data_IF_442805606388
#
_entry.id   IF_442805606388
#
_cell.length_a   1.000
_cell.length_b   1.000
_cell.length_c   1.000
_cell.angle_alpha   90.00
_cell.angle_beta   90.00
_cell.angle_gamma   90.00
#
_symmetry.space_group_name_H-M   'P 1'
#
loop_
_entity.id
_entity.type
_entity.pdbx_description
1 polymer ?
#
# COMPACT_ATOMS: atom_id res chain seq x y z
N UNK A 1 -2.39 -16.67 -4.75
CA UNK A 1 -3.61 -15.61 -5.28
C UNK A 1 -3.02 -14.15 -5.43
N UNK A 2 -1.66 -13.73 -4.93
CA UNK A 2 -1.43 -12.20 -5.48
C UNK A 2 -1.00 -12.52 -7.20
N UNK A 3 0.06 -13.53 -7.31
CA UNK A 3 0.21 -13.99 -8.77
C UNK A 3 -0.94 -14.59 -9.62
N UNK A 4 -1.84 -14.82 -9.21
CA UNK A 4 -3.22 -15.37 -9.75
C UNK A 4 -4.17 -13.57 -10.59
N UNK A 5 -3.81 -13.37 -9.16
CA UNK A 5 -4.58 -11.54 -9.56
C UNK A 5 -3.79 -10.95 -10.67
N UNK A 6 -2.23 -11.07 -10.07
CA UNK A 6 -1.53 -10.47 -11.52
C UNK A 6 -1.93 -11.15 -13.06
N UNK A 7 -1.95 -12.44 -12.91
CA UNK A 7 -2.82 -13.30 -14.07
C UNK A 7 -3.86 -12.74 -14.84
N UNK A 8 -4.63 -12.66 -14.04
CA UNK A 8 -6.06 -11.98 -14.50
C UNK A 8 -6.36 -10.69 -15.02
N UNK A 9 -5.55 -10.22 -14.39
CA UNK A 9 -5.69 -8.58 -14.75
C UNK A 9 -4.61 -8.24 -15.87
N UNK A 10 -3.35 -8.70 -16.17
CA UNK A 10 -2.06 -8.38 -17.01
C UNK A 10 -1.69 -9.71 -18.26
N UNK A 11 -2.58 -10.65 -18.05
CA UNK A 11 -2.32 -12.20 -19.05
C UNK A 11 -3.47 -12.24 -19.86
N UNK A 12 -4.55 -13.02 -19.03
CA UNK A 12 -5.59 -13.64 -19.67
C UNK A 12 -6.88 -13.31 -18.23
N UNK A 13 -8.02 -12.88 -18.87
CA UNK A 13 -8.86 -12.52 -18.04
C UNK A 13 -10.03 -13.27 -17.92
N UNK A 14 -10.12 -14.11 -18.98
CA UNK A 14 -10.43 -15.44 -19.41
C UNK A 14 -10.61 -16.92 -18.09
N UNK A 15 -9.08 -16.31 -17.89
CA UNK A 15 -8.24 -17.90 -17.07
C UNK A 15 -9.12 -18.30 -15.64
N UNK A 16 -10.08 -19.40 -15.75
CA UNK A 16 -11.15 -20.02 -14.91
C UNK A 16 -10.13 -20.45 -13.70
N UNK A 17 -10.34 -21.02 -12.33
CA UNK A 17 -10.21 -21.11 -11.67
C UNK A 17 -9.44 -22.64 -11.75
N UNK A 18 -9.98 -23.99 -12.73
CA UNK A 18 -9.47 -24.94 -12.95
C UNK A 18 -8.02 -24.76 -13.73
N UNK A 19 -8.07 -23.75 -14.50
CA UNK A 19 -6.67 -23.04 -15.46
C UNK A 19 -5.54 -22.92 -14.70
N UNK A 20 -5.90 -22.08 -13.27
CA UNK A 20 -4.76 -21.74 -12.53
C UNK A 20 -4.67 -23.11 -11.53
N UNK A 21 -4.92 -23.97 -11.62
CA UNK A 21 -4.79 -25.18 -10.83
C UNK A 21 -4.03 -25.94 -11.64
N UNK A 22 -4.15 -26.38 -12.86
CA UNK A 22 -3.21 -26.98 -13.87
C UNK A 22 -1.94 -25.76 -13.92
N UNK A 23 -2.09 -24.34 -14.21
CA UNK A 23 -0.94 -23.33 -14.16
C UNK A 23 0.02 -23.97 -13.14
N UNK A 24 -0.62 -23.77 -12.03
CA UNK A 24 0.50 -24.23 -10.81
C UNK A 24 0.89 -25.45 -10.96
N UNK A 25 0.51 -26.45 -11.74
CA UNK A 25 1.33 -27.86 -11.61
C UNK A 25 2.55 -27.68 -13.10
N UNK A 26 2.99 -26.53 -13.35
CA UNK A 26 4.03 -26.19 -14.39
C UNK A 26 4.88 -26.21 -13.88
N UNK A 27 6.05 -26.63 -14.24
CA UNK A 27 7.37 -26.72 -14.20
C UNK A 27 7.80 -24.76 -14.03
N UNK A 28 8.82 -24.88 -13.27
CA UNK A 28 9.57 -23.75 -12.62
C UNK A 28 9.78 -22.49 -14.64
N UNK A 29 10.38 -23.14 -15.24
CA UNK A 29 10.53 -22.61 -16.42
C UNK A 29 9.36 -22.30 -17.45
N UNK A 30 8.36 -23.49 -17.37
CA UNK A 30 7.23 -23.27 -18.18
C UNK A 30 6.45 -21.90 -17.65
N UNK A 31 6.63 -21.71 -16.25
CA UNK A 31 5.96 -20.51 -15.65
C UNK A 31 6.48 -19.31 -15.52
N UNK A 32 7.73 -19.28 -15.61
CA UNK A 32 8.85 -18.17 -16.51
C UNK A 32 8.55 -17.80 -17.68
N UNK A 33 8.70 -18.46 -18.42
CA UNK A 33 8.14 -18.47 -20.12
C UNK A 33 6.71 -17.95 -20.01
N UNK A 34 5.71 -18.28 -19.64
CA UNK A 34 4.36 -17.91 -19.66
C UNK A 34 4.07 -16.57 -18.75
N UNK A 35 5.60 -15.97 -18.37
CA UNK A 35 5.51 -14.56 -18.00
C UNK A 35 4.85 -14.47 -16.41
N UNK A 36 4.60 -15.61 -15.52
CA UNK A 36 4.28 -15.30 -14.18
C UNK A 36 4.94 -16.97 -13.56
N UNK A 37 5.31 -16.55 -12.73
CA UNK A 37 6.23 -17.64 -12.04
C UNK A 37 6.01 -18.02 -10.53
N UNK A 38 5.23 -18.63 -10.17
CA UNK A 38 4.64 -18.57 -8.50
C UNK A 38 5.47 -19.92 -7.64
N UNK A 39 6.74 -19.27 -7.61
CA UNK A 39 8.26 -20.50 -6.48
C UNK A 39 8.55 -19.33 -6.10
N UNK A 40 9.10 -19.47 -5.08
CA UNK A 40 10.51 -18.84 -4.35
C UNK A 40 11.45 -18.55 -5.39
N UNK A 41 12.04 -17.23 -5.16
CA UNK A 41 12.59 -16.97 -6.18
C UNK A 41 14.40 -17.83 -6.40
N UNK A 42 14.66 -18.32 -4.82
CA UNK A 42 15.31 -19.35 -5.06
C UNK A 42 15.24 -20.51 -6.42
N UNK A 43 13.99 -20.94 -6.17
CA UNK A 43 13.78 -22.18 -7.28
C UNK A 43 13.94 -21.68 -8.81
N UNK A 44 13.80 -20.14 -8.84
CA UNK A 44 14.05 -19.94 -10.26
C UNK A 44 15.32 -19.56 -10.27
N UNK A 45 15.85 -18.63 -9.18
CA UNK A 45 18.09 -18.93 -9.60
C UNK A 45 18.56 -20.23 -9.76
N UNK A 46 18.10 -21.40 -9.21
CA UNK A 46 18.33 -22.74 -9.08
C UNK A 46 17.74 -23.65 -10.74
N UNK A 47 16.83 -23.05 -11.53
CA UNK A 47 16.35 -23.50 -12.82
C UNK A 47 17.50 -22.49 -14.09
N UNK A 48 18.55 -23.74 -13.96
CA UNK A 48 19.64 -23.16 -15.23
C UNK A 48 18.54 -23.07 -16.31
N UNK A 49 17.63 -23.56 -16.67
CA UNK A 49 17.53 -23.23 -18.06
C UNK A 49 16.03 -21.80 -17.87
N UNK A 50 15.46 -21.54 -17.28
CA UNK A 50 14.85 -20.20 -16.54
C UNK A 50 15.60 -19.11 -16.74
N UNK A 51 17.15 -19.29 -16.13
CA UNK A 51 17.88 -18.45 -15.64
C UNK A 51 18.40 -17.76 -17.50
N UNK A 52 19.15 -19.13 -17.57
CA UNK A 52 19.79 -18.60 -19.58
C UNK A 52 19.02 -17.91 -20.40
N UNK A 53 17.50 -18.36 -20.14
CA UNK A 53 16.19 -18.06 -21.21
C UNK A 53 16.45 -16.32 -20.58
N UNK A 54 16.24 -16.15 -19.26
CA UNK A 54 15.70 -14.68 -18.56
C UNK A 54 17.40 -13.68 -19.22
N UNK A 55 18.69 -14.46 -18.88
CA UNK A 55 19.37 -13.80 -19.32
C UNK A 55 19.93 -13.15 -20.87
N UNK A 56 19.49 -14.50 -21.40
CA UNK A 56 19.34 -14.29 -23.35
C UNK A 56 18.68 -13.44 -23.78
N UNK A 57 17.24 -13.20 -23.32
CA UNK A 57 16.25 -12.53 -23.71
C UNK A 57 16.81 -11.14 -23.53
N UNK A 58 17.36 -10.89 -22.32
CA UNK A 58 18.15 -9.33 -22.26
C UNK A 58 16.86 -8.80 -21.16
N UNK A 59 17.63 -8.09 -19.92
CA UNK A 59 16.27 -7.60 -19.06
C UNK A 59 17.09 -6.21 -18.55
N UNK A 60 16.09 -5.19 -19.00
CA UNK A 60 16.16 -4.28 -18.87
C UNK A 60 16.12 -3.58 -17.96
N UNK A 61 15.07 -4.09 -16.71
CA UNK A 61 14.99 -3.39 -15.70
C UNK A 61 14.47 -4.57 -14.75
N UNK A 62 14.50 -4.74 -13.51
CA UNK A 62 14.32 -5.70 -12.51
C UNK A 62 13.75 -4.34 -10.73
N UNK A 63 12.24 -4.77 -11.02
CA UNK A 63 11.51 -3.87 -9.46
C UNK A 63 10.95 -5.13 -8.75
N UNK A 64 11.57 -4.65 -7.51
CA UNK A 64 10.86 -6.11 -6.42
C UNK A 64 10.48 -5.16 -5.44
N UNK A 65 9.91 -5.83 -4.22
CA UNK A 65 9.74 -5.04 -3.19
C UNK A 65 10.03 -6.50 -2.06
N UNK A 66 11.40 -7.26 -2.17
CA UNK A 66 11.29 -8.10 -1.05
C UNK A 66 10.99 -8.05 0.36
N UNK A 67 10.51 -8.92 1.15
CA UNK A 67 10.02 -8.72 2.38
C UNK A 67 11.27 -9.43 3.50
N UNK A 68 10.83 -7.65 4.23
CA UNK A 68 11.65 -7.83 5.31
C UNK A 68 10.71 -7.66 6.63
N UNK A 69 10.16 -8.39 6.82
CA UNK A 69 9.00 -8.81 8.05
C UNK A 69 9.87 -8.34 9.74
N UNK A 70 11.38 -8.98 9.52
CA UNK A 70 12.42 -8.56 10.61
C UNK A 70 12.43 -7.51 10.76
N UNK A 71 12.74 -6.26 9.63
CA UNK A 71 12.80 -5.13 10.19
C UNK A 71 11.71 -4.07 10.16
N UNK A 72 10.17 -4.64 9.97
CA UNK A 72 9.08 -3.72 10.13
C UNK A 72 9.05 -3.36 11.50
N UNK A 73 8.49 -1.88 11.87
CA UNK A 73 7.70 -1.40 13.10
C UNK A 73 6.97 -2.21 13.58
N UNK A 74 5.85 -3.02 12.56
CA UNK A 74 4.42 -3.63 13.07
C UNK A 74 4.66 -4.91 13.13
N UNK A 75 6.08 -5.26 13.39
CA UNK A 75 6.26 -6.95 13.51
C UNK A 75 7.28 -6.98 14.83
N UNK A 76 7.19 -8.40 14.99
CA UNK A 76 8.47 -8.30 15.90
C UNK A 76 9.83 -8.73 15.32
N UNK A 77 10.05 -7.52 15.30
CA UNK A 77 11.95 -7.45 15.33
C UNK A 77 12.63 -8.44 15.57
N UNK A 78 12.34 -9.36 14.33
CA UNK A 78 13.34 -10.62 14.39
C UNK A 78 15.23 -11.03 13.68
N UNK A 79 15.81 -10.71 14.33
CA UNK A 79 17.53 -10.76 12.86
C UNK A 79 17.34 -12.47 12.56
N UNK A 80 16.24 -13.20 13.30
CA UNK A 80 16.72 -14.46 12.54
C UNK A 80 15.79 -14.65 11.90
N UNK A 81 14.48 -13.98 11.67
CA UNK A 81 13.69 -14.61 9.85
C UNK A 81 14.30 -14.67 8.91
N UNK A 82 13.88 -15.90 8.60
CA UNK A 82 14.37 -16.61 7.72
C UNK A 82 14.12 -15.73 6.43
N UNK A 83 13.21 -14.64 6.03
CA UNK A 83 12.83 -13.66 5.40
C UNK A 83 13.51 -12.61 5.30
N UNK A 84 14.48 -12.85 5.86
CA UNK A 84 15.69 -11.42 6.08
C UNK A 84 16.87 -12.04 4.66
N UNK A 85 17.20 -12.60 4.18
CA UNK A 85 17.54 -13.54 3.06
C UNK A 85 17.37 -13.25 1.65
N UNK A 86 15.97 -12.88 1.21
CA UNK A 86 15.44 -12.72 0.38
C UNK A 86 15.85 -11.00 -0.64
N UNK A 87 16.18 -10.34 0.05
CA UNK A 87 16.69 -9.03 0.02
C UNK A 87 18.37 -9.57 -1.05
N UNK A 88 18.80 -10.45 -0.46
CA UNK A 88 20.01 -11.14 -0.98
C UNK A 88 19.94 -11.53 -2.00
N UNK A 89 18.93 -12.66 -2.21
CA UNK A 89 18.12 -13.75 -2.78
C UNK A 89 18.42 -12.43 -4.09
N UNK A 90 17.14 -11.47 -3.77
CA UNK A 90 16.89 -10.70 -4.98
C UNK A 90 18.72 -10.04 -5.67
N UNK A 91 20.01 -9.74 -4.73
CA UNK A 91 20.73 -9.16 -5.66
C UNK A 91 21.27 -10.21 -5.90
N UNK A 92 21.24 -11.69 -5.78
CA UNK A 92 21.83 -12.17 -6.75
C UNK A 92 20.98 -12.84 -8.69
N UNK A 93 19.71 -12.50 -8.36
CA UNK A 93 19.51 -12.31 -9.27
C UNK A 93 19.33 -10.94 -10.66
N UNK A 94 19.39 -9.96 -9.44
CA UNK A 94 20.32 -8.96 -10.25
C UNK A 94 21.45 -8.97 -10.37
N UNK A 95 22.46 -9.88 -10.35
CA UNK A 95 23.83 -9.99 -10.23
C UNK A 95 23.43 -11.26 -11.66
N UNK A 96 23.01 -12.10 -11.59
CA UNK A 96 22.57 -12.98 -13.54
C UNK A 96 22.35 -12.30 -13.90
N UNK A 97 21.28 -11.66 -14.30
CA UNK A 97 20.55 -10.79 -15.00
C UNK A 97 20.94 -9.39 -15.77
N UNK A 98 21.63 -8.76 -15.06
CA UNK A 98 22.77 -7.52 -15.11
C UNK A 98 21.79 -6.22 -15.38
N UNK A 99 20.61 -6.36 -15.11
CA UNK A 99 19.61 -5.17 -15.86
C UNK A 99 20.14 -3.61 -15.68
N UNK A 100 19.78 -2.83 -16.64
CA UNK A 100 20.36 -1.58 -16.90
C UNK A 100 19.98 -0.64 -15.07
N UNK A 101 18.53 -1.20 -14.81
CA UNK A 101 18.09 -0.22 -14.02
C UNK A 101 17.27 -1.74 -12.83
N UNK A 102 17.59 -0.81 -10.94
CA UNK A 102 17.09 -1.92 -10.36
C UNK A 102 15.85 -0.41 -9.46
N UNK A 103 15.14 -1.43 -8.92
CA UNK A 103 14.58 -1.00 -8.12
C UNK A 103 13.87 -1.64 -6.80
N UNK A 104 14.33 -1.30 -5.98
CA UNK A 104 13.87 -2.20 -4.65
C UNK A 104 12.74 -1.32 -3.74
N UNK A 105 11.53 -1.58 -3.60
CA UNK A 105 10.92 -0.75 -2.54
C UNK A 105 10.81 -1.57 -1.43
N UNK A 106 10.48 -1.06 -0.19
CA UNK A 106 9.84 -1.48 1.25
C UNK A 106 9.53 0.02 1.88
N UNK A 107 9.23 -0.64 3.00
CA UNK A 107 8.57 -0.07 4.66
C UNK A 107 9.76 0.80 4.98
N UNK A 108 9.50 1.84 5.52
CA UNK A 108 10.75 2.57 6.36
C UNK A 108 11.04 2.52 7.94
N UNK A 109 10.26 1.17 7.95
CA UNK A 109 11.36 0.44 9.32
C UNK A 109 12.66 -0.17 8.55
N UNK A 110 13.26 -0.37 7.61
CA UNK A 110 14.22 -0.84 6.97
C UNK A 110 15.63 0.47 7.49
N UNK A 111 15.02 1.78 7.61
CA UNK A 111 16.04 2.45 8.19
C UNK A 111 16.34 1.97 9.31
N UNK A 112 15.93 1.79 10.30
CA UNK A 112 16.24 1.41 11.68
C UNK A 112 17.19 0.31 11.57
N UNK A 113 18.10 0.88 12.73
CA UNK A 113 19.24 -0.29 13.16
C UNK A 113 18.57 -1.49 14.16
N UNK A 114 19.26 -2.60 13.92
CA UNK A 114 18.67 -3.56 14.98
C UNK A 114 20.33 -3.33 16.27
N UNK A 115 21.01 -2.78 15.99
CA UNK A 115 22.13 -2.80 16.93
C UNK A 115 22.43 -1.39 16.83
N UNK A 116 23.15 -0.60 17.65
CA UNK A 116 24.03 0.76 17.65
C UNK A 116 25.27 0.40 16.61
N UNK A 117 25.72 -0.42 16.97
CA UNK A 117 27.08 -1.50 16.14
C UNK A 117 26.75 -1.49 14.60
N UNK A 118 25.67 -1.87 14.30
CA UNK A 118 24.99 -1.85 13.19
C UNK A 118 24.56 -1.33 11.75
N UNK A 119 24.99 -0.98 11.06
CA UNK A 119 24.22 -0.53 9.39
C UNK A 119 22.75 -0.35 9.61
N UNK A 120 21.77 0.02 9.29
CA UNK A 120 20.55 -0.20 8.84
C UNK A 120 20.74 -1.34 7.72
N UNK A 121 19.63 -2.28 7.41
CA UNK A 121 19.67 -2.77 6.58
C UNK A 121 19.14 -2.07 5.01
N UNK A 122 18.68 -0.58 5.19
CA UNK A 122 18.73 0.25 3.63
C UNK A 122 20.15 0.28 3.55
N UNK A 123 20.83 0.53 4.39
CA UNK A 123 22.39 1.39 3.73
C UNK A 123 23.07 -0.35 3.18
N UNK A 124 23.27 -1.03 4.19
CA UNK A 124 23.87 -2.47 3.51
C UNK A 124 22.91 -2.82 1.97
N UNK A 125 22.04 -2.92 1.58
CA UNK A 125 21.36 -3.14 0.38
C UNK A 125 21.85 -2.35 -0.56
N UNK A 126 21.97 -0.98 0.35
CA UNK A 126 22.42 0.21 -1.12
C UNK A 126 24.33 0.32 -1.58
N UNK A 127 24.78 -0.27 -0.70
CA UNK A 127 26.39 -0.49 -0.54
C UNK A 127 26.48 -1.68 -1.40
N UNK A 128 25.62 -3.14 -0.76
CA UNK A 128 25.63 -4.35 -1.63
C UNK A 128 25.15 -4.03 -2.99
N UNK A 129 24.39 -3.02 -3.33
CA UNK A 129 24.27 -3.26 -4.97
C UNK A 129 24.48 -2.28 -5.63
N UNK A 130 25.26 -1.36 -4.77
CA UNK A 130 26.81 -0.58 -5.44
C UNK A 130 27.94 -1.68 -5.90
N UNK A 131 27.93 -2.90 -5.49
CA UNK A 131 29.28 -3.60 -5.42
C UNK A 131 28.69 -4.68 -6.37
N UNK A 132 27.30 -4.97 -6.88
CA UNK A 132 26.99 -6.11 -7.90
C UNK A 132 27.36 -6.04 -9.10
N UNK A 133 28.04 -7.17 -9.42
CA UNK A 133 28.18 -7.31 -11.05
C UNK A 133 29.21 -6.39 -11.26
N UNK A 134 28.91 -5.06 -12.50
CA UNK A 134 29.65 -4.24 -12.74
C UNK A 134 29.68 -2.95 -12.24
N UNK A 135 28.58 -2.91 -11.22
CA UNK A 135 28.49 -1.43 -9.99
C UNK A 135 27.43 -0.93 -10.82
N UNK A 136 26.47 -0.21 -9.64
CA UNK A 136 25.46 0.54 -10.02
C UNK A 136 25.80 1.85 -9.08
N UNK A 137 25.32 2.94 -9.83
CA UNK A 137 25.39 4.19 -9.26
C UNK A 137 23.83 3.92 -8.26
N UNK A 138 23.86 4.59 -7.29
CA UNK A 138 22.68 4.29 -6.05
C UNK A 138 22.26 5.21 -5.66
N UNK A 139 20.78 5.73 -5.35
CA UNK A 139 20.16 6.16 -5.04
C UNK A 139 19.22 5.97 -4.30
N UNK A 140 19.42 6.59 -2.47
CA UNK A 140 18.54 5.65 -1.87
C UNK A 140 17.01 7.30 -1.81
N UNK A 141 15.78 6.81 -1.62
CA UNK A 141 14.72 7.56 -1.56
C UNK A 141 13.99 7.41 -0.29
N UNK A 142 13.21 8.19 -0.01
CA UNK A 142 12.00 8.07 0.89
C UNK A 142 10.52 9.14 0.36
N UNK A 143 9.83 8.26 -0.31
CA UNK A 143 8.85 8.36 -0.79
C UNK A 143 7.18 8.54 -0.32
N UNK A 144 6.68 9.42 -0.47
CA UNK A 144 4.86 9.08 -0.13
C UNK A 144 4.06 9.45 -0.78
N UNK A 145 3.18 8.20 -0.96
CA UNK A 145 2.36 8.12 -2.49
C UNK A 145 1.47 8.88 -2.32
N UNK A 146 1.33 9.90 -1.35
CA UNK A 146 0.08 11.26 -1.22
C UNK A 146 0.70 12.14 -2.44
N UNK A 147 2.18 12.47 -2.45
CA UNK A 147 3.11 13.39 -3.45
C UNK A 147 2.97 13.25 -4.78
N UNK A 148 2.12 12.17 -4.54
CA UNK A 148 1.92 11.15 -6.61
C UNK A 148 0.41 10.98 -6.66
N UNK A 149 -0.67 11.88 -6.07
CA UNK A 149 -2.15 11.79 -5.92
C UNK A 149 -2.72 9.98 -5.25
N UNK A 150 -2.10 9.59 -4.72
CA UNK A 150 -3.29 8.63 -4.00
C UNK A 150 -3.29 9.27 -2.50
N UNK A 151 -4.80 8.89 -2.18
CA UNK A 151 -5.54 9.43 -1.54
C UNK A 151 -5.24 8.76 -0.21
N UNK A 152 -3.91 8.65 0.12
CA UNK A 152 -3.51 8.11 1.08
C UNK A 152 -2.16 8.45 1.76
N UNK A 153 -1.38 8.35 3.18
CA UNK A 153 -0.78 8.81 3.37
C UNK A 153 0.25 7.40 3.99
N UNK A 154 1.25 6.90 2.81
CA UNK A 154 1.77 6.04 3.08
C UNK A 154 3.28 6.28 2.50
N UNK A 155 3.98 6.37 3.40
CA UNK A 155 5.14 6.51 3.34
C UNK A 155 5.64 5.21 2.87
N UNK A 156 7.12 5.41 1.93
CA UNK A 156 7.95 4.13 1.60
C UNK A 156 9.25 4.68 1.46
N UNK A 157 10.36 3.52 1.72
CA UNK A 157 11.82 3.54 1.32
C UNK A 157 12.34 2.79 -0.03
N UNK A 158 12.89 3.57 -0.92
CA UNK A 158 13.07 2.46 -2.10
C UNK A 158 14.75 2.93 -2.49
N UNK A 159 15.00 1.95 -3.12
CA UNK A 159 16.85 1.81 -3.52
C UNK A 159 16.67 1.60 -5.16
N UNK A 160 17.22 2.73 -5.53
CA UNK A 160 16.88 2.65 -7.00
C UNK A 160 18.55 2.88 -7.76
N UNK A 161 18.91 1.74 -8.34
CA UNK A 161 20.33 1.60 -8.92
C UNK A 161 20.34 1.73 -10.87
N UNK A 162 21.46 2.33 -11.13
CA UNK A 162 21.60 2.88 -12.48
C UNK A 162 22.50 2.03 -12.57
N UNK A 163 22.90 1.22 -13.54
CA UNK A 163 24.11 0.72 -14.04
C UNK A 163 25.38 1.64 -14.59
N UNK A 164 26.44 1.69 -13.70
CA UNK A 164 27.46 2.18 -14.27
C UNK A 164 27.83 2.25 -15.73
N UNK A 165 27.77 1.58 -16.76
CA UNK A 165 28.05 2.01 -18.00
C UNK A 165 26.95 2.78 -18.73
N UNK A 166 25.60 2.32 -18.18
CA UNK A 166 24.33 3.32 -18.78
C UNK A 166 24.47 5.09 -17.90
N UNK A 167 24.92 4.82 -16.78
CA UNK A 167 25.18 6.30 -15.97
C UNK A 167 25.76 7.22 -16.59
N UNK A 168 27.26 6.38 -17.11
CA UNK A 168 28.49 7.90 -17.83
C UNK A 168 28.18 7.97 -19.12
N UNK A 169 27.40 6.98 -19.71
CA UNK A 169 27.29 6.89 -21.37
C UNK A 169 25.89 8.41 -21.36
N UNK A 170 25.21 8.76 -20.24
CA UNK A 170 24.13 9.89 -20.37
C UNK A 170 24.24 10.89 -19.18
N UNK A 171 25.96 10.85 -18.59
CA UNK A 171 25.82 11.81 -17.60
C UNK A 171 24.98 11.99 -16.28
N UNK A 172 24.71 10.76 -16.02
CA UNK A 172 23.31 10.70 -14.76
C UNK A 172 24.77 10.55 -13.37
N UNK A 173 24.34 11.24 -12.55
CA UNK A 173 24.99 10.75 -10.85
C UNK A 173 24.05 10.48 -9.79
N UNK A 174 23.97 9.98 -9.12
CA UNK A 174 23.46 9.65 -7.53
C UNK A 174 23.90 10.85 -6.60
N UNK A 175 22.93 11.41 -5.57
CA UNK A 175 23.24 11.66 -5.01
C UNK A 175 23.85 10.26 -3.22
N UNK A 176 24.78 11.16 -2.10
CA UNK A 176 24.90 10.56 -1.10
C UNK A 176 23.73 10.81 -0.01
N UNK A 177 22.55 11.25 0.05
CA UNK A 177 21.57 11.97 0.51
C UNK A 177 20.21 11.03 0.37
N UNK A 178 19.71 10.62 1.30
CA UNK A 178 18.80 10.28 1.42
C UNK A 178 17.72 11.51 0.80
N UNK A 179 17.13 11.38 -0.56
CA UNK A 179 16.13 12.15 -1.03
C UNK A 179 14.80 11.94 -0.47
N UNK A 180 14.26 13.05 -0.29
CA UNK A 180 12.62 12.72 0.32
C UNK A 180 11.77 13.82 -0.49
N UNK A 181 10.15 12.86 -0.94
CA UNK A 181 9.62 13.25 -1.55
C UNK A 181 8.69 15.01 -0.65
N UNK A 182 7.89 15.13 -1.23
CA UNK A 182 7.38 16.82 -1.21
C UNK A 182 6.12 16.60 -2.22
N UNK A 183 4.93 17.69 -1.83
CA UNK A 183 4.45 17.86 -2.73
C UNK A 183 4.87 18.96 -4.00
N UNK A 184 4.25 18.68 -4.91
CA UNK A 184 5.28 19.47 -6.28
C UNK A 184 5.82 21.36 -6.14
N UNK A 185 4.76 21.73 -5.36
CA UNK A 185 4.95 23.24 -4.73
C UNK A 185 5.67 22.94 -3.50
N UNK A 186 6.02 22.19 -3.10
CA UNK A 186 7.00 22.45 -1.41
C UNK A 186 8.08 21.83 -2.16
N UNK A 187 8.66 21.18 -3.21
CA UNK A 187 10.01 20.72 -3.34
C UNK A 187 11.02 21.89 -3.08
N UNK A 188 11.94 21.38 -2.59
CA UNK A 188 12.95 22.69 -2.13
C UNK A 188 14.22 21.56 -3.11
N UNK A 189 15.06 22.53 -3.81
CA UNK A 189 15.66 22.31 -4.91
C UNK A 189 15.45 21.25 -6.18
N UNK A 190 16.36 20.76 -6.80
CA UNK A 190 16.23 19.68 -7.41
C UNK A 190 16.11 18.28 -7.35
N UNK A 191 14.87 17.50 -8.13
CA UNK A 191 14.73 16.25 -8.14
C UNK A 191 15.77 15.19 -8.61
N UNK A 192 16.70 14.40 -7.95
CA UNK A 192 17.82 13.94 -8.53
C UNK A 192 16.89 13.05 -9.80
N UNK A 193 18.03 12.64 -11.07
CA UNK A 193 17.70 12.11 -12.19
C UNK A 193 16.39 10.35 -11.54
N UNK A 194 18.00 9.77 -10.37
CA UNK A 194 17.30 9.11 -9.80
C UNK A 194 16.48 8.80 -8.65
N UNK A 195 15.18 9.78 -9.00
CA UNK A 195 14.33 9.70 -7.93
C UNK A 195 12.92 10.27 -8.94
N UNK A 196 11.79 9.63 -8.48
CA UNK A 196 10.46 9.65 -9.36
C UNK A 196 9.99 10.75 -8.83
N UNK A 197 9.78 12.01 -9.76
CA UNK A 197 9.45 13.14 -9.69
C UNK A 197 7.91 13.36 -9.03
N UNK A 198 7.28 14.05 -7.88
CA UNK A 198 6.15 14.19 -7.00
C UNK A 198 5.21 14.78 -8.28
N UNK A 199 3.71 14.45 -8.42
CA UNK A 199 2.96 14.69 -9.16
C UNK A 199 2.01 15.17 -9.29
N UNK A 200 1.98 15.90 -7.75
CA UNK A 200 0.90 16.34 -7.45
C UNK A 200 1.07 17.72 -5.98
N UNK A 201 0.59 18.87 -6.29
CA UNK A 201 0.52 19.47 -5.43
C UNK A 201 -0.13 19.10 -4.22
N UNK A 202 -0.40 19.99 -2.93
CA UNK A 202 -0.93 20.03 -1.29
C UNK A 202 -2.74 20.21 -2.07
N UNK A 203 -2.52 21.23 -2.93
CA UNK A 203 -3.91 21.94 -2.93
C UNK A 203 -5.01 20.50 -4.05
N UNK A 204 -4.01 19.62 -4.66
CA UNK A 204 -4.57 18.40 -5.47
C UNK A 204 -4.21 17.25 -4.72
N UNK A 205 -3.93 17.07 -3.91
CA UNK A 205 -4.00 15.94 -2.89
C UNK A 205 -5.22 15.66 -2.60
N UNK A 206 -5.85 14.29 -2.93
CA UNK A 206 -6.92 13.67 -3.26
C UNK A 206 -7.66 13.43 -1.55
N UNK A 207 -8.75 13.36 -1.19
CA UNK A 207 -8.99 12.99 0.67
C UNK A 207 -9.44 11.87 0.18
N UNK A 208 -10.52 11.24 1.43
CA UNK A 208 -11.30 10.06 2.05
C UNK A 208 -12.34 10.18 0.96
N UNK A 209 -12.69 11.30 0.83
CA UNK A 209 -14.40 11.87 0.25
C UNK A 209 -14.36 12.01 -1.35
N UNK A 210 -12.80 12.53 -1.50
CA UNK A 210 -12.47 12.45 -3.24
C UNK A 210 -12.48 11.23 -3.92
N UNK A 211 -12.05 9.87 -3.15
CA UNK A 211 -11.63 8.39 -3.41
C UNK A 211 -12.82 7.33 -3.56
N UNK A 212 -13.92 7.64 -1.82
CA UNK A 212 -15.01 6.66 -1.63
C UNK A 212 -16.18 7.20 -1.44
N UNK A 213 -16.37 8.44 -1.43
CA UNK A 213 -17.56 9.05 -1.42
C UNK A 213 -18.51 8.62 -2.21
N UNK A 214 -18.71 8.50 -3.71
CA UNK A 214 -19.74 8.07 -4.60
C UNK A 214 -20.30 6.74 -4.21
N UNK A 215 -19.43 5.74 -2.86
CA UNK A 215 -19.11 3.97 -2.80
C UNK A 215 -20.46 3.93 -1.90
N UNK A 216 -20.73 5.32 -0.64
CA UNK A 216 -21.39 5.20 0.11
C UNK A 216 -22.52 4.11 -0.30
N UNK A 217 -23.60 3.43 0.44
CA UNK A 217 -24.55 2.49 0.42
C UNK A 217 -25.80 2.64 0.91
N UNK A 218 -25.90 3.77 1.83
CA UNK A 218 -26.97 3.84 2.62
C UNK A 218 -27.06 4.90 2.70
N UNK A 219 -26.78 6.16 2.59
CA UNK A 219 -25.93 7.53 2.10
C UNK A 219 -26.17 8.27 0.92
N UNK A 220 -26.53 9.16 0.51
CA UNK A 220 -25.99 9.83 -0.78
C UNK A 220 -24.82 10.27 -0.77
N UNK A 221 -24.64 10.46 -2.05
CA UNK A 221 -22.62 10.02 -2.17
C UNK A 221 -22.11 11.75 -1.57
N UNK A 222 -21.23 11.51 -0.91
CA UNK A 222 -20.24 12.40 -0.35
C UNK A 222 -19.07 12.65 -1.15
N UNK A 223 -19.21 13.47 -2.36
CA UNK A 223 -18.04 13.68 -3.31
C UNK A 223 -17.69 14.31 -2.55
N UNK A 224 -16.12 14.35 -2.67
CA UNK A 224 -15.22 15.88 -2.35
C UNK A 224 -14.80 16.73 -3.98
N UNK A 225 -14.37 17.91 -3.43
CA UNK A 225 -13.91 18.61 -4.80
C UNK A 225 -13.28 18.47 -5.30
N UNK A 226 -13.09 17.23 -5.42
CA UNK A 226 -11.63 16.26 -6.60
C UNK A 226 -12.25 15.04 -7.00
N UNK A 227 -13.08 14.48 -6.74
CA UNK A 227 -13.58 13.12 -6.75
C UNK A 227 -13.81 12.87 -7.95
N UNK A 228 -14.80 13.87 -9.08
CA UNK A 228 -14.36 13.77 -10.44
C UNK A 228 -13.16 13.40 -11.48
N UNK A 229 -12.08 14.44 -10.75
CA UNK A 229 -10.92 14.11 -11.48
C UNK A 229 -10.12 13.27 -11.17
N UNK A 230 -10.51 12.24 -9.89
CA UNK A 230 -9.85 11.21 -9.72
C UNK A 230 -10.68 10.22 -9.75
N UNK A 231 -11.78 9.78 -9.82
CA UNK A 231 -12.57 8.97 -10.27
C UNK A 231 -12.34 8.89 -12.10
N UNK A 232 -11.60 9.79 -12.66
CA UNK A 232 -11.50 9.57 -14.20
C UNK A 232 -9.97 8.90 -14.33
N UNK A 233 -9.02 9.39 -13.38
CA UNK A 233 -7.65 8.54 -13.20
C UNK A 233 -7.74 7.29 -12.87
N UNK A 234 -8.77 6.73 -12.07
CA UNK A 234 -9.14 5.54 -12.12
C UNK A 234 -9.76 4.77 -13.18
N UNK A 235 -10.89 5.19 -13.80
CA UNK A 235 -11.48 4.81 -14.93
C UNK A 235 -10.20 4.63 -16.32
N UNK A 236 -9.01 4.87 -16.50
CA UNK A 236 -8.58 4.93 -17.43
C UNK A 236 -7.35 3.80 -17.61
N UNK A 237 -7.84 2.49 -17.60
CA UNK A 237 -6.86 1.43 -17.56
C UNK A 237 -5.94 1.83 -18.87
N UNK A 238 -6.76 2.18 -19.70
CA UNK A 238 -5.43 2.49 -21.02
C UNK A 238 -4.29 3.87 -21.14
N UNK A 239 -4.55 4.20 -19.63
CA UNK A 239 -3.32 5.30 -19.81
C UNK A 239 -2.13 4.54 -19.05
N UNK A 240 -3.00 3.56 -18.34
CA UNK A 240 -1.65 2.22 -17.56
C UNK A 240 -0.79 0.90 -18.54
N UNK A 241 -1.41 1.36 -20.30
CA UNK A 241 -1.10 0.08 -20.74
C UNK A 241 -1.90 -1.27 -20.61
N UNK A 242 -2.87 -1.19 -19.83
CA UNK A 242 -3.19 -2.39 -19.86
C UNK A 242 -4.37 -2.68 -20.56
N UNK A 243 -4.36 -4.08 -20.83
CA UNK A 243 -6.01 -4.39 -21.43
C UNK A 243 -7.16 -4.02 -21.03
N UNK A 244 -7.70 -3.94 -21.68
CA UNK A 244 -9.71 -3.64 -20.79
C UNK A 244 -9.88 -5.31 -20.78
N UNK A 245 -11.12 -5.23 -19.58
CA UNK A 245 -11.28 -6.62 -19.07
C UNK A 245 -12.49 -6.89 -20.07
N UNK A 246 -12.42 -8.02 -20.47
CA UNK A 246 -13.70 -8.62 -21.35
C UNK A 246 -15.12 -8.85 -20.95
N UNK A 247 -15.72 -8.20 -19.36
CA UNK A 247 -16.36 -8.32 -19.03
C UNK A 247 -17.04 -6.91 -18.25
N UNK A 248 -17.97 -6.33 -19.57
CA UNK A 248 -18.63 -4.92 -18.90
C UNK A 248 -19.74 -5.27 -17.95
N UNK A 249 -19.76 -6.14 -16.99
CA UNK A 249 -20.87 -6.12 -16.07
C UNK A 249 -21.52 -5.01 -15.70
N UNK A 250 -20.73 -3.80 -15.52
CA UNK A 250 -21.40 -2.21 -14.85
C UNK A 250 -21.43 -2.21 -12.94
N UNK A 251 -20.86 -3.58 -12.75
CA UNK A 251 -20.51 -3.25 -11.37
C UNK A 251 -18.88 -3.51 -11.40
N UNK A 252 -18.44 -2.47 -9.99
CA UNK A 252 -18.00 -2.51 -9.17
C UNK A 252 -17.09 -3.60 -8.85
N UNK A 253 -15.79 -4.27 -9.35
CA UNK A 253 -15.96 -5.56 -8.61
C UNK A 253 -14.98 -5.02 -7.28
N UNK A 254 -15.20 -5.70 -6.13
CA UNK A 254 -14.46 -6.01 -4.70
C UNK A 254 -15.36 -5.13 -3.86
N UNK A 255 -16.64 -4.87 -4.05
CA UNK A 255 -17.17 -4.04 -3.40
C UNK A 255 -18.35 -4.64 -2.16
N UNK A 256 -17.77 -5.75 -1.93
CA UNK A 256 -19.01 -6.43 -0.79
C UNK A 256 -19.05 -5.83 0.18
N UNK A 257 -20.12 -6.07 1.15
CA UNK A 257 -20.16 -5.23 2.37
C UNK A 257 -19.96 -6.40 3.54
N UNK A 258 -19.17 -6.04 4.39
CA UNK A 258 -19.60 -6.82 5.39
C UNK A 258 -20.28 -6.76 6.95
N UNK A 259 -21.01 -8.13 6.94
CA UNK A 259 -21.69 -7.92 8.22
C UNK A 259 -21.51 -7.86 9.12
N UNK A 260 -21.31 -7.07 10.35
CA UNK A 260 -21.07 -6.81 11.88
C UNK A 260 -22.25 -6.74 12.55
N UNK A 261 -21.75 -7.61 13.91
CA UNK A 261 -22.87 -7.52 14.83
C UNK A 261 -23.38 -6.28 14.91
N UNK A 262 -24.37 -6.50 15.57
CA UNK A 262 -25.09 -5.11 16.75
C UNK A 262 -23.89 -4.51 17.24
N UNK A 263 -23.17 -5.26 18.76
CA UNK A 263 -22.22 -4.56 19.22
C UNK A 263 -21.06 -4.05 18.40
N UNK A 264 -20.92 -4.40 17.65
CA UNK A 264 -19.41 -4.14 16.38
C UNK A 264 -19.92 -2.51 15.94
N UNK A 265 -21.52 -2.37 15.25
CA UNK A 265 -21.76 -1.47 14.77
C UNK A 265 -22.14 -0.11 16.18
N UNK A 266 -22.26 -0.40 17.24
CA UNK A 266 -22.52 -0.06 18.24
C UNK A 266 -21.22 0.89 18.48
N UNK A 267 -20.21 -0.08 18.35
CA UNK A 267 -18.13 0.67 18.49
C UNK A 267 -18.07 1.46 17.35
N UNK A 268 -18.27 1.33 15.97
CA UNK A 268 -17.89 2.00 15.07
C UNK A 268 -18.91 3.33 15.06
N UNK A 269 -20.45 3.23 15.50
CA UNK A 269 -20.84 4.32 15.72
C UNK A 269 -20.18 5.54 16.70
N UNK A 270 -19.08 4.77 17.64
CA UNK A 270 -19.07 5.08 18.66
C UNK A 270 -17.61 6.11 18.15
N UNK A 271 -16.40 5.27 17.19
CA UNK A 271 -15.57 5.70 16.89
C UNK A 271 -15.49 6.74 15.64
N UNK A 272 -16.84 6.97 15.17
CA UNK A 272 -17.40 7.88 14.55
C UNK A 272 -17.98 9.17 14.42
N UNK A 273 -18.39 9.35 16.23
CA UNK A 273 -18.05 10.57 17.08
C UNK A 273 -17.10 10.68 17.65
N UNK A 274 -16.23 9.78 18.23
CA UNK A 274 -15.01 10.47 18.54
C UNK A 274 -14.20 11.51 17.58
N UNK A 275 -14.55 11.03 16.08
CA UNK A 275 -13.47 11.42 15.33
C UNK A 275 -13.92 13.19 14.93
N UNK A 276 -15.58 12.96 15.06
CA UNK A 276 -16.28 14.21 14.72
C UNK A 276 -16.11 15.21 15.74
N UNK A 277 -15.81 14.70 17.00
CA UNK A 277 -16.10 15.67 18.11
C UNK A 277 -14.02 15.69 18.38
N UNK A 278 -13.24 15.29 17.88
CA UNK A 278 -11.57 15.91 18.02
C UNK A 278 -11.06 14.38 19.27
N UNK A 279 -12.02 13.64 19.94
CA UNK A 279 -11.55 13.08 20.62
C UNK A 279 -10.94 12.06 20.10
N UNK A 280 -9.99 11.45 21.04
CA UNK A 280 -8.80 10.84 21.12
C UNK A 280 -9.55 8.66 21.08
N UNK A 281 -9.66 8.24 19.81
CA UNK A 281 -10.02 6.79 20.33
C UNK A 281 -9.25 6.25 21.27
N UNK A 282 -8.54 6.37 21.67
CA UNK A 282 -7.88 5.57 22.47
C UNK A 282 -8.37 5.55 24.00
N UNK A 283 -9.26 6.26 24.19
CA UNK A 283 -10.46 6.58 25.48
C UNK A 283 -10.85 4.93 25.23
N UNK A 284 -11.52 4.12 24.21
CA UNK A 284 -11.74 2.61 24.19
C UNK A 284 -10.87 1.77 24.63
N UNK A 285 -10.04 2.05 25.03
CA UNK A 285 -8.85 1.34 24.50
C UNK A 285 -8.33 1.54 26.56
N UNK A 286 -8.74 2.15 27.06
CA UNK A 286 -8.54 2.33 28.47
C UNK A 286 -9.42 2.07 29.41
N UNK A 287 -8.71 0.78 30.36
CA UNK A 287 -10.15 0.50 31.07
C UNK A 287 -9.97 0.82 32.39
N UNK A 288 -11.21 1.27 32.58
CA UNK A 288 -12.12 1.90 33.33
C UNK A 288 -11.91 1.08 35.01
N UNK A 289 -11.45 1.81 35.89
CA UNK A 289 -11.27 0.53 36.95
C UNK A 289 -12.15 0.60 38.10
N UNK A 290 -12.42 1.80 38.10
CA UNK A 290 -13.70 2.18 39.25
C UNK A 290 -14.12 3.23 39.24
N UNK A 291 -15.16 4.01 40.36
CA UNK A 291 -16.30 4.72 39.97
C UNK A 291 -14.77 6.25 39.84
N UNK A 292 -13.90 6.78 40.36
CA UNK A 292 -13.07 7.58 40.24
C UNK A 292 -13.06 8.05 38.84
N UNK A 293 -12.35 6.74 38.43
CA UNK A 293 -12.17 6.60 36.65
C UNK A 293 -13.33 6.92 35.53
N UNK A 294 -14.23 6.21 36.10
CA UNK A 294 -15.32 6.90 34.94
C UNK A 294 -16.26 8.51 35.44
N UNK A 295 -16.13 9.15 36.68
CA UNK A 295 -16.10 10.14 37.17
C UNK A 295 -15.33 11.48 36.20
N UNK A 296 -13.92 10.89 35.89
CA UNK A 296 -12.47 11.56 35.50
C UNK A 296 -12.96 11.73 33.93
N UNK A 297 -13.20 11.01 33.65
CA UNK A 297 -13.92 10.52 32.12
C UNK A 297 -14.86 10.99 31.79
N UNK A 298 -16.27 11.28 32.72
CA UNK A 298 -17.20 12.02 32.09
C UNK A 298 -16.83 13.63 32.02
N UNK A 299 -15.99 14.14 33.24
CA UNK A 299 -15.51 15.24 33.34
C UNK A 299 -15.04 15.70 32.12
N UNK A 300 -14.29 14.61 31.68
CA UNK A 300 -13.08 15.54 30.54
C UNK A 300 -14.51 15.65 28.99
N UNK A 301 -15.15 14.73 29.25
CA UNK A 301 -16.57 14.46 28.08
C UNK A 301 -17.33 15.92 28.21
N UNK A 302 -17.45 16.05 29.38
CA UNK A 302 -18.74 17.46 29.45
C UNK A 302 -19.01 18.45 28.73
N UNK A 303 -18.09 18.58 28.16
CA UNK A 303 -17.88 19.89 27.27
C UNK A 303 -17.83 19.29 25.27
N UNK A 304 -18.49 17.62 25.08
CA UNK A 304 -18.16 17.18 24.29
C UNK A 304 -19.44 17.64 22.86
N UNK A 305 -20.63 18.18 23.74
CA UNK A 305 -21.66 18.70 23.11
C UNK A 305 -22.81 17.00 23.04
N UNK A 306 -23.71 17.77 23.59
CA UNK A 306 -24.53 16.22 24.11
C UNK A 306 -26.08 16.79 23.41
N UNK A 307 -27.10 16.05 22.90
CA UNK A 307 -26.92 14.22 22.71
C UNK A 307 -25.67 14.21 21.72
N UNK A 308 -24.93 13.43 22.32
CA UNK A 308 -24.08 12.70 21.32
C UNK A 308 -24.93 11.87 20.00
N UNK A 309 -24.21 12.26 18.75
CA UNK A 309 -25.12 11.77 17.69
C UNK A 309 -24.11 11.06 16.96
N UNK A 310 -24.18 10.06 16.36
CA UNK A 310 -23.20 9.48 14.69
C UNK A 310 -23.63 10.04 13.70
N UNK A 311 -22.35 9.95 12.71
CA UNK A 311 -23.26 10.21 11.44
C UNK A 311 -23.75 9.82 10.67
N UNK A 312 -24.97 8.58 10.88
CA UNK A 312 -25.91 7.97 10.30
C UNK A 312 -26.98 8.61 11.66
N UNK A 313 -27.46 9.63 12.39
CA UNK A 313 -28.24 9.85 12.87
C UNK A 313 -28.81 9.00 14.19
N UNK A 314 -27.90 8.15 14.42
CA UNK A 314 -28.23 7.15 15.57
C UNK A 314 -27.90 7.88 16.88
N UNK A 315 -28.59 8.16 17.71
CA UNK A 315 -28.11 8.92 19.21
C UNK A 315 -27.32 7.51 19.87
N UNK A 316 -26.18 7.97 20.49
CA UNK A 316 -25.56 7.35 21.31
C UNK A 316 -25.45 7.20 22.81
N UNK A 317 -25.32 8.62 23.15
CA UNK A 317 -25.30 8.96 24.50
C UNK A 317 -26.48 10.34 24.76
N UNK A 318 -27.24 10.45 25.88
CA UNK A 318 -27.72 11.67 26.30
C UNK A 318 -26.63 12.67 26.68
N UNK A 319 -26.11 12.28 27.88
CA UNK A 319 -24.72 12.88 28.26
C UNK A 319 -23.81 12.34 28.39
N UNK A 320 -22.37 12.68 29.28
CA UNK A 320 -21.52 12.30 29.66
C UNK A 320 -21.52 11.35 30.45
N UNK A 321 -22.45 11.01 31.46
CA UNK A 321 -21.76 9.50 32.22
C UNK A 321 -22.35 8.41 31.46
N UNK A 322 -23.41 8.44 31.07
CA UNK A 322 -24.24 8.04 29.76
C UNK A 322 -22.82 6.69 28.62
N UNK A 323 -22.28 8.18 28.11
CA UNK A 323 -21.19 7.88 27.42
C UNK A 323 -20.17 7.17 28.03
N UNK A 324 -19.53 6.96 29.19
CA UNK A 324 -18.81 6.49 29.91
C UNK A 324 -19.15 5.60 29.69
N UNK A 325 -20.55 4.88 30.54
CA UNK A 325 -21.04 3.00 29.89
C UNK A 325 -20.75 2.95 29.43
N UNK A 326 -21.09 3.44 28.11
CA UNK A 326 -21.11 3.14 26.78
C UNK A 326 -19.71 2.69 26.22
N UNK A 327 -18.57 3.49 26.44
CA UNK A 327 -17.20 3.13 26.69
C UNK A 327 -16.50 2.15 27.45
N UNK A 328 -17.13 2.29 28.36
CA UNK A 328 -16.38 0.95 28.94
C UNK A 328 -17.18 -0.37 28.75
N UNK A 329 -18.57 -0.78 28.29
CA UNK A 329 -19.24 -1.55 27.52
C UNK A 329 -18.13 -2.09 25.89
N UNK A 330 -18.00 -1.18 25.69
CA UNK A 330 -17.38 -1.20 24.32
C UNK A 330 -15.87 -1.15 24.10
N UNK A 331 -15.41 -1.72 25.16
CA UNK A 331 -13.57 -1.50 25.83
C UNK A 331 -13.53 -2.39 24.63
N UNK A 332 -12.30 -2.10 24.07
CA UNK A 332 -11.06 -3.04 23.41
C UNK A 332 -10.04 -2.92 23.44
N UNK A 333 -9.40 -4.25 23.18
CA UNK A 333 -7.58 -4.09 22.82
C UNK A 333 -7.10 -3.94 21.59
N UNK A 334 -7.84 -3.63 20.88
CA UNK A 334 -7.61 -2.67 19.37
C UNK A 334 -7.47 -1.82 19.33
N UNK A 335 -5.70 -1.35 19.32
CA UNK A 335 -5.58 0.24 19.50
C UNK A 335 -5.33 0.70 18.24
N UNK A 336 -5.37 0.32 17.35
CA UNK A 336 -4.63 0.57 15.88
C UNK A 336 -6.58 1.28 15.22
N UNK A 337 -7.44 0.61 15.54
CA UNK A 337 -9.06 1.16 15.06
C UNK A 337 -9.34 2.52 14.87
N UNK A 338 -9.98 2.86 14.08
CA UNK A 338 -10.06 4.55 13.95
C UNK A 338 -11.17 4.45 12.78
N UNK A 339 -11.95 5.62 13.30
CA UNK A 339 -12.62 6.11 11.91
C UNK A 339 -12.09 7.19 11.18
N UNK A 340 -12.06 7.22 9.52
CA UNK A 340 -11.76 7.69 8.80
C UNK A 340 -12.35 9.20 8.68
N UNK A 341 -12.10 10.69 8.33
CA UNK A 341 -12.22 11.58 8.19
C UNK A 341 -12.71 12.10 7.03
N UNK A 342 -13.64 13.02 6.21
CA UNK A 342 -13.88 12.62 4.78
C UNK A 342 -12.90 13.98 3.77
N UNK A 343 -13.01 14.80 4.63
CA UNK A 343 -11.61 15.87 4.20
C UNK A 343 -9.89 15.99 4.44
N UNK A 344 -9.90 14.05 4.77
CA UNK A 344 -8.34 13.87 5.13
C UNK A 344 -7.87 13.11 4.23
N UNK A 345 -6.87 12.73 3.61
CA UNK A 345 -6.22 11.53 3.18
C UNK A 345 -6.39 10.38 3.70
N UNK A 346 -6.29 9.40 3.52
CA UNK A 346 -6.10 8.02 4.33
C UNK A 346 -5.32 7.73 5.26
N UNK A 347 -5.44 7.03 6.43
CA UNK A 347 -4.11 6.53 6.65
C UNK A 347 -3.81 5.57 5.86
N UNK A 348 -2.39 4.52 6.13
CA UNK A 348 -1.41 3.93 4.87
C UNK A 348 -2.32 2.81 5.16
N UNK A 349 -3.27 2.32 4.38
CA UNK A 349 -4.08 1.14 3.42
C UNK A 349 -2.92 -0.41 4.35
N UNK A 350 -3.61 -0.67 4.90
CA UNK A 350 -2.84 -2.55 5.92
C UNK A 350 -3.53 -3.16 5.95
N UNK A 351 -2.81 -4.84 5.61
CA UNK A 351 -3.58 -6.05 5.52
C UNK A 351 -4.54 -6.17 6.09
N UNK A 352 -5.15 -5.79 6.89
CA UNK A 352 -6.52 -6.00 8.44
C UNK A 352 -7.74 -5.08 7.44
N UNK A 353 -8.67 -5.63 7.72
CA UNK A 353 -9.79 -4.45 6.80
C UNK A 353 -10.00 -3.94 8.49
N UNK A 354 -9.73 -4.37 9.32
CA UNK A 354 -10.34 -4.41 11.00
C UNK A 354 -9.60 -2.78 11.64
N UNK A 355 -9.04 -2.16 10.82
CA UNK A 355 -7.93 -1.31 11.38
C UNK A 355 -8.94 0.16 11.03
N UNK A 356 -9.77 -0.10 10.01
CA UNK A 356 -10.35 1.37 9.55
C UNK A 356 -12.01 1.14 9.49
N UNK A 357 -12.35 2.07 9.93
CA UNK A 357 -14.03 2.07 9.93
C UNK A 357 -14.09 3.13 8.83
N UNK A 358 -15.60 3.13 8.27
CA UNK A 358 -15.59 4.03 7.35
C UNK A 358 -16.67 5.60 8.32
N UNK A 359 -16.29 6.23 7.39
CA UNK A 359 -16.52 7.63 8.19
C UNK A 359 -18.21 8.33 8.41
N UNK A 360 -19.06 7.63 7.64
CA UNK A 360 -20.42 7.52 8.19
C UNK A 360 -21.23 6.69 8.07
N UNK A 361 -20.73 5.12 7.86
CA UNK A 361 -21.24 3.48 7.53
C UNK A 361 -21.09 2.85 9.51
N UNK A 362 -21.35 2.80 9.64
CA UNK A 362 -21.15 1.97 10.73
C UNK A 362 -20.48 0.47 10.69
N UNK A 363 -19.27 0.69 9.70
CA UNK A 363 -18.73 -0.93 8.95
C UNK A 363 -17.37 -0.55 9.00
N UNK A 364 -15.91 -1.76 8.94
CA UNK A 364 -15.39 -1.20 8.26
C UNK A 364 -15.06 -0.86 6.82
N UNK A 365 -14.27 -0.69 5.87
CA UNK A 365 -13.92 -0.67 4.58
C UNK A 365 -14.01 -1.86 3.84
N UNK A 366 -14.71 -1.36 2.20
CA UNK A 366 -14.56 -2.65 1.43
C UNK A 366 -13.23 -3.29 0.71
N UNK A 367 -12.91 -3.74 -0.12
CA UNK A 367 -11.90 -4.32 -0.90
C UNK A 367 -11.51 -3.06 -1.32
N UNK A 368 -12.52 -3.00 -2.45
CA UNK A 368 -12.76 -1.56 -3.05
C UNK A 368 -12.47 -0.69 -2.71
N UNK A 369 -12.89 0.39 -1.90
CA UNK A 369 -12.40 1.39 -0.82
C UNK A 369 -11.22 1.27 -0.78
N UNK A 370 -10.45 0.33 -0.40
CA UNK A 370 -9.15 0.11 0.34
C UNK A 370 -8.46 0.39 -1.42
N UNK A 371 -8.44 -0.28 -2.24
CA UNK A 371 -7.95 -0.13 -3.76
C UNK A 371 -7.76 0.92 -4.13
N UNK A 372 -8.98 2.00 -4.04
CA UNK A 372 -9.11 3.45 -4.32
C UNK A 372 -8.38 4.47 -3.42
N UNK A 373 -8.25 3.99 -2.77
CA UNK A 373 -6.84 4.25 -1.61
C UNK A 373 -5.68 4.33 -2.36
N UNK A 374 -5.06 3.00 -2.46
CA UNK A 374 -3.95 2.66 -3.15
C UNK A 374 -4.02 3.29 -4.51
N UNK A 375 -4.64 3.69 -5.50
CA UNK A 375 -4.99 3.89 -6.72
C UNK A 375 -5.11 3.31 -7.98
N UNK A 376 -5.77 1.83 -7.41
CA UNK A 376 -6.28 0.83 -8.62
C UNK A 376 -7.31 1.18 -10.10
N UNK A 377 -7.38 1.27 -10.57
CA UNK A 377 -8.60 0.85 -11.21
C UNK A 377 -9.31 0.41 -10.89
N UNK A 378 -10.92 0.88 -11.27
CA UNK A 378 -12.10 0.56 -10.93
C UNK A 378 -12.50 -1.37 -11.06
N UNK A 379 -11.72 -0.98 -12.14
CA UNK A 379 -12.25 -2.66 -12.83
C UNK A 379 -11.18 -3.50 -12.42
N UNK A 380 -10.03 -3.30 -11.96
CA UNK A 380 -8.94 -4.01 -11.70
C UNK A 380 -9.85 -5.32 -10.20
N UNK A 381 -9.44 -6.57 -10.77
CA UNK A 381 -10.39 -7.51 -9.84
C UNK A 381 -9.38 -8.43 -8.80
N UNK A 382 -9.19 -8.46 -8.01
CA UNK A 382 -8.57 -8.99 -7.01
C UNK A 382 -9.27 -10.22 -6.58
N UNK A 383 -8.77 -11.74 -6.84
CA UNK A 383 -8.91 -12.86 -6.76
C UNK A 383 -8.70 -13.49 -5.75
N UNK A 384 -9.95 -14.43 -5.15
CA UNK A 384 -9.57 -15.29 -3.60
C UNK A 384 -10.70 -14.34 -2.57
N UNK A 385 -10.66 -15.00 -1.72
CA UNK A 385 -11.24 -14.71 -0.63
C UNK A 385 -11.00 -13.07 -0.17
N UNK A 386 -11.99 -12.82 0.54
CA UNK A 386 -11.48 -11.23 0.94
C UNK A 386 -10.93 -10.93 2.72
N UNK A 387 -10.94 -12.01 3.19
CA UNK A 387 -10.28 -12.42 4.49
C UNK A 387 -9.79 -13.56 4.65
N UNK A 388 -9.36 -14.27 5.58
CA UNK A 388 -8.60 -15.76 5.95
C UNK A 388 -8.05 -15.62 7.62
N UNK A 389 -8.49 -16.33 8.09
CA UNK A 389 -8.29 -17.38 9.19
C UNK A 389 -6.25 -16.72 9.58
N UNK A 390 -5.99 -15.90 10.76
CA UNK A 390 -4.63 -15.67 11.32
C UNK A 390 -3.34 -16.98 10.43
N UNK A 391 -3.48 -17.95 10.67
CA UNK A 391 -2.66 -19.19 10.07
C UNK A 391 -2.93 -19.78 8.67
N UNK A 392 -3.98 -19.18 8.38
CA UNK A 392 -4.01 -19.26 6.55
C UNK A 392 -3.77 -17.87 5.87
N UNK A 393 -3.74 -17.14 6.48
CA UNK A 393 -3.01 -15.72 5.71
C UNK A 393 -1.58 -15.56 5.15
N UNK A 394 -0.87 -16.63 5.59
CA UNK A 394 0.52 -17.08 5.40
C UNK A 394 0.75 -17.84 4.19
N UNK A 395 -0.32 -17.81 3.44
CA UNK A 395 -0.20 -19.37 2.04
C UNK A 395 -1.45 -18.40 1.58
N UNK A 396 -2.35 -18.36 2.34
CA UNK A 396 -3.90 -17.67 1.19
C UNK A 396 -3.48 -16.19 1.51
N UNK A 397 -2.66 -14.93 0.30
CA UNK A 397 -2.87 -13.81 0.76
C UNK A 397 -4.45 -13.58 0.21
N UNK A 398 -5.48 -13.05 0.85
CA UNK A 398 -6.37 -12.38 0.49
C UNK A 398 -6.66 -11.34 0.35
N UNK A 399 -7.83 -10.44 -0.26
CA UNK A 399 -7.69 -9.50 -1.27
C UNK A 399 -7.36 -8.66 -0.17
N UNK A 400 -7.83 -8.08 0.71
CA UNK A 400 -7.49 -7.47 1.89
C UNK A 400 -5.81 -6.91 1.76
N UNK A 401 -5.40 -8.84 1.79
CA UNK A 401 -3.27 -8.24 2.31
C UNK A 401 -3.05 -8.26 0.77
N UNK A 402 -3.34 -8.44 -0.37
CA UNK A 402 -3.10 -7.94 -1.57
C UNK A 402 -3.04 -6.66 -1.94
N UNK A 403 -4.21 -5.48 -1.58
CA UNK A 403 -4.28 -4.53 -1.54
C UNK A 403 -3.28 -3.66 -0.08
N UNK A 404 -3.30 -4.40 0.55
CA UNK A 404 -2.62 -3.54 1.49
C UNK A 404 -1.01 -4.20 1.90
N UNK A 405 -0.60 -5.00 0.88
CA UNK A 405 0.53 -5.09 0.48
C UNK A 405 1.15 -4.29 -0.79
N UNK A 406 0.54 -4.21 -1.80
CA UNK A 406 0.10 -3.51 -2.81
C UNK A 406 1.58 -2.05 -2.78
N UNK A 407 2.38 -1.73 -3.87
CA UNK A 407 2.77 -0.54 -3.87
C UNK A 407 1.58 0.41 -4.70
N UNK A 408 1.94 1.42 -3.91
CA UNK A 408 0.71 2.16 -5.13
C UNK A 408 1.00 2.37 -6.44
N UNK A 409 -0.21 2.79 -7.65
CA UNK A 409 -0.33 2.59 -8.77
C UNK A 409 0.25 3.75 -9.49
N UNK A 410 -0.13 4.72 -8.89
CA UNK A 410 0.23 6.32 -9.05
C UNK A 410 1.80 6.86 -8.79
N UNK A 411 2.69 6.12 -7.48
CA UNK A 411 3.76 5.81 -7.03
C UNK A 411 4.17 5.19 -7.94
N UNK A 412 3.96 3.87 -8.96
CA UNK A 412 4.61 2.94 -9.58
C UNK A 412 4.78 3.46 -10.58
N UNK A 413 3.30 4.53 -11.52
CA UNK A 413 3.78 5.48 -12.61
C UNK A 413 4.72 6.68 -12.37
N UNK A 414 5.01 6.99 -11.35
CA UNK A 414 6.48 8.22 -11.83
C UNK A 414 7.63 7.38 -11.07
N UNK A 415 7.64 6.60 -10.82
CA UNK A 415 8.63 5.77 -10.80
C UNK A 415 9.29 4.70 -12.32
N UNK A 416 7.65 4.82 -13.21
CA UNK A 416 7.81 4.27 -14.63
C UNK A 416 8.06 5.43 -15.34
N UNK A 417 8.03 6.29 -15.21
CA UNK A 417 8.34 7.53 -15.62
C UNK A 417 10.05 8.04 -15.72
N UNK A 418 10.27 7.87 -14.60
CA UNK A 418 11.63 8.13 -14.41
C UNK A 418 12.45 7.24 -15.39
N UNK A 419 12.16 6.00 -15.15
CA UNK A 419 12.59 4.64 -15.57
C UNK A 419 12.74 5.08 -17.15
N UNK A 420 12.22 5.43 -18.13
CA UNK A 420 11.91 5.70 -19.07
C UNK A 420 12.83 6.94 -19.50
N UNK A 421 12.97 7.99 -18.85
CA UNK A 421 13.55 8.95 -19.03
C UNK A 421 15.05 8.58 -18.96
N UNK A 422 15.59 7.69 -17.73
CA UNK A 422 16.59 7.31 -17.51
C UNK A 422 17.19 5.94 -18.60
N UNK A 423 16.70 5.06 -19.60
CA UNK A 423 16.94 4.66 -20.97
C UNK A 423 16.67 5.54 -21.82
N UNK A 424 16.66 6.19 -22.01
CA UNK A 424 16.32 7.37 -23.35
C UNK A 424 15.06 7.25 -23.94
N UNK A 425 14.08 6.97 -23.63
CA UNK A 425 12.64 6.94 -24.17
C UNK A 425 11.68 7.65 -24.51
N UNK A 426 12.22 9.21 -23.27
CA UNK A 426 11.37 10.09 -23.57
C UNK A 426 12.14 11.47 -23.88
N UNK A 427 11.60 12.02 -24.97
CA UNK A 427 12.17 13.12 -25.39
C UNK A 427 11.51 13.83 -24.17
N UNK A 428 12.47 15.00 -23.82
CA UNK A 428 12.22 15.96 -22.06
C UNK A 428 10.66 16.49 -22.64
N UNK A 429 9.65 16.52 -22.13
CA UNK A 429 8.28 17.04 -22.38
C UNK A 429 8.80 17.72 -21.24
N UNK A 430 9.69 18.96 -21.33
CA UNK A 430 9.35 20.29 -20.78
C UNK A 430 7.90 20.93 -20.74
N UNK A 431 7.61 21.14 -19.57
CA UNK A 431 7.06 22.53 -19.57
C UNK A 431 6.00 22.34 -18.07
#
# INVERSE_FOLDING_TARGET
>A
MAAHTFYVNFVDDSFSKDDWDKFLGRSVNEQVTAGVAVHPLRDVLDDLESMDGLVKQGIDVVVGGPPCQGFSLAGRRNPADVRNKLPWEYLEFVQRTRPKIVVIENVVGMSHRFSPDEESPFVQLQQALRDTGDGYIVQGVAVNALHYGAPQNRPRLMILGLRVDVAEANGFVATENLWRSAFLDEIDGEVPALAPRPTVTRAQSPTVADAIGDLQTVFPAHDGPRATAFRRQLQTRAAWGLPRPSSNSGDIPNQTLRKHSVLTQERFRLYQWLRTSDISPRVLNRALTDEQAHDDLARDLAGSGFPAVSPDGTKIADDAAELVKLIDRLHTRKHSQKALAWDEPAKTVVTLPDDYVHPSEPRILTVREMARFQGFPDDFVFVGKETTGSLRRRFEVPQYSQVGNAVSPFLASAVGTMIRHLLGDVAADAS
#
